data_IF_501668194527
#
_entry.id   IF_501668194527
#
_cell.length_a   1.000
_cell.length_b   1.000
_cell.length_c   1.000
_cell.angle_alpha   90.00
_cell.angle_beta   90.00
_cell.angle_gamma   90.00
#
_symmetry.space_group_name_H-M   'P 1'
#
loop_
_entity.id
_entity.type
_entity.pdbx_description
1 polymer ?
#
# COMPACT_ATOMS: atom_id res chain seq x y z
N UNK A 1 3.20 0.67 -8.73
CA UNK A 1 3.28 1.52 -9.91
C UNK A 1 4.78 1.25 -11.51
N UNK A 2 6.21 1.36 -10.67
CA UNK A 2 6.92 0.82 -11.53
C UNK A 2 7.30 -0.23 -11.99
N UNK A 3 6.47 -1.01 -12.53
CA UNK A 3 6.00 -2.50 -13.05
C UNK A 3 5.37 -1.64 -13.93
N UNK A 4 4.32 -1.15 -13.60
CA UNK A 4 3.07 -0.99 -14.49
C UNK A 4 3.71 0.68 -15.70
N UNK A 5 4.83 1.21 -15.39
CA UNK A 5 4.97 2.32 -16.10
C UNK A 5 6.05 1.43 -17.13
N UNK A 6 6.76 0.37 -16.78
CA UNK A 6 7.50 -0.51 -17.76
C UNK A 6 6.82 -1.44 -18.95
N UNK A 7 5.76 -2.09 -18.22
CA UNK A 7 4.59 -2.24 -19.08
C UNK A 7 3.81 -1.44 -20.26
N UNK A 8 4.01 0.13 -20.04
CA UNK A 8 2.75 0.97 -20.83
C UNK A 8 3.92 1.97 -21.54
N UNK A 9 5.38 1.57 -21.46
CA UNK A 9 6.22 2.62 -22.08
C UNK A 9 6.05 3.93 -21.50
N UNK A 10 5.95 4.19 -20.63
CA UNK A 10 5.99 5.21 -19.77
C UNK A 10 7.59 5.64 -19.16
N UNK A 11 8.25 7.15 -19.54
CA UNK A 11 9.59 6.74 -19.16
C UNK A 11 9.85 7.55 -18.18
N UNK A 12 8.79 8.11 -17.08
CA UNK A 12 8.55 8.83 -16.09
C UNK A 12 9.15 8.03 -14.44
N UNK A 13 9.70 8.99 -13.41
CA UNK A 13 10.17 8.36 -12.70
C UNK A 13 9.39 7.74 -11.20
N UNK A 14 8.82 6.36 -11.65
CA UNK A 14 7.91 5.96 -10.75
C UNK A 14 7.85 6.80 -8.84
N UNK A 15 9.17 7.19 -8.36
CA UNK A 15 8.99 7.34 -7.24
C UNK A 15 8.97 8.94 -6.78
N UNK A 16 9.46 9.93 -7.99
CA UNK A 16 9.09 11.14 -8.02
C UNK A 16 7.73 11.50 -8.67
N UNK A 17 7.14 10.86 -9.40
CA UNK A 17 5.52 10.70 -9.89
C UNK A 17 4.76 10.18 -8.30
N UNK A 18 5.38 9.41 -7.70
CA UNK A 18 4.46 9.08 -6.48
C UNK A 18 4.65 10.16 -5.53
N UNK A 19 5.50 10.73 -5.12
CA UNK A 19 5.85 11.88 -4.09
C UNK A 19 5.09 13.28 -4.57
N UNK A 20 5.35 13.27 -6.11
CA UNK A 20 4.28 14.33 -6.25
C UNK A 20 2.75 14.46 -6.40
N UNK A 21 2.19 12.93 -6.24
CA UNK A 21 0.97 12.47 -6.08
C UNK A 21 0.62 12.93 -4.40
N UNK A 22 1.58 12.60 -3.54
CA UNK A 22 1.76 12.78 -2.07
C UNK A 22 0.13 13.63 -1.87
N UNK A 23 0.32 14.70 -1.98
CA UNK A 23 -0.70 16.13 -1.49
C UNK A 23 -1.65 16.16 -1.75
N UNK A 24 -1.84 14.84 -3.04
CA UNK A 24 -3.23 14.92 -3.93
C UNK A 24 -4.40 13.77 -3.08
N UNK A 25 -3.61 12.59 -1.89
CA UNK A 25 -3.57 11.96 -0.90
C UNK A 25 -5.46 12.32 -0.06
N UNK A 26 -5.95 12.82 -0.64
CA UNK A 26 -7.04 13.54 0.49
C UNK A 26 -7.49 12.81 0.78
N UNK A 27 -7.84 10.88 0.96
CA UNK A 27 -8.30 10.23 1.94
C UNK A 27 -7.02 9.91 3.04
N UNK A 28 -5.76 9.38 2.66
CA UNK A 28 -5.02 9.54 3.29
C UNK A 28 -4.40 10.43 4.50
N UNK A 29 -4.33 11.73 4.24
CA UNK A 29 -4.18 12.98 4.38
C UNK A 29 -5.57 12.76 6.02
N UNK A 30 -6.87 13.13 5.26
CA UNK A 30 -8.15 13.11 6.11
C UNK A 30 -8.58 11.93 7.19
N UNK A 31 -7.88 10.50 6.82
CA UNK A 31 -7.74 9.75 7.86
C UNK A 31 -7.00 9.95 9.02
N UNK A 32 -5.58 10.46 8.77
CA UNK A 32 -4.68 10.36 9.67
C UNK A 32 -4.74 12.19 10.78
N UNK A 33 -5.88 12.68 10.20
CA UNK A 33 -6.13 14.04 10.25
C UNK A 33 -7.26 13.49 11.51
N UNK A 34 -8.00 12.72 11.10
CA UNK A 34 -9.41 11.90 11.78
C UNK A 34 -8.87 11.37 13.18
N UNK A 35 -7.94 10.59 12.94
CA UNK A 35 -7.05 9.78 14.45
C UNK A 35 -7.00 10.74 15.21
N UNK A 36 -5.82 11.84 14.87
CA UNK A 36 -5.01 12.88 15.90
C UNK A 36 -6.39 13.04 16.58
N UNK A 37 -7.77 13.77 15.57
CA UNK A 37 -8.34 14.80 16.07
C UNK A 37 -9.20 13.79 17.41
N UNK A 38 -9.54 12.24 17.06
CA UNK A 38 -9.99 11.50 18.22
C UNK A 38 -8.89 11.03 19.45
N UNK A 39 -7.87 10.88 18.52
CA UNK A 39 -6.58 10.78 20.06
C UNK A 39 -6.45 11.85 20.98
N UNK A 40 -7.03 12.99 20.33
CA UNK A 40 -6.44 14.42 21.13
C UNK A 40 -7.71 14.16 22.34
N UNK A 41 -9.10 14.72 21.42
CA UNK A 41 -10.30 14.68 21.75
C UNK A 41 -10.85 14.04 22.63
N UNK A 42 -10.79 12.67 22.03
CA UNK A 42 -11.38 11.70 22.94
C UNK A 42 -13.35 11.51 22.68
N UNK A 43 -13.49 11.94 21.17
CA UNK A 43 -14.45 12.50 20.73
C UNK A 43 -15.04 11.14 20.13
N UNK A 44 -15.51 10.26 19.88
CA UNK A 44 -16.14 9.36 19.34
C UNK A 44 -17.74 9.66 19.01
N UNK A 45 -17.48 9.56 17.79
CA UNK A 45 -19.53 9.49 17.18
C UNK A 45 -19.83 8.12 16.25
N UNK A 46 -21.39 8.19 16.01
CA UNK A 46 -21.98 7.18 15.65
C UNK A 46 -21.82 5.68 16.33
N UNK A 47 -21.48 4.82 15.46
CA UNK A 47 -20.85 3.68 15.63
C UNK A 47 -20.32 3.13 16.41
N UNK A 48 -18.84 3.72 16.22
CA UNK A 48 -17.84 4.21 16.93
C UNK A 48 -17.88 4.16 18.60
N UNK A 49 -18.84 5.34 18.81
CA UNK A 49 -19.50 5.45 20.24
C UNK A 49 -19.78 4.19 20.87
N UNK A 50 -20.96 4.05 20.20
CA UNK A 50 -21.43 2.30 21.25
C UNK A 50 -20.67 1.42 21.13
N UNK A 51 -19.73 1.39 20.31
CA UNK A 51 -18.39 0.47 20.22
C UNK A 51 -17.28 0.43 21.88
N UNK A 52 -17.48 1.74 21.63
CA UNK A 52 -16.51 2.08 23.02
C UNK A 52 -17.29 1.50 24.09
N UNK A 53 -18.54 2.46 24.07
CA UNK A 53 -19.18 2.44 25.33
C UNK A 53 -19.54 1.25 25.83
N UNK A 54 -19.90 0.09 24.35
CA UNK A 54 -19.88 -1.35 24.93
C UNK A 54 -18.46 -1.85 25.41
N UNK A 55 -17.63 -1.29 24.82
CA UNK A 55 -16.31 -2.14 25.56
C UNK A 55 -15.89 -1.41 27.20
N UNK A 56 -16.03 -0.40 27.40
CA UNK A 56 -16.10 0.29 28.49
C UNK A 56 -17.49 -0.63 29.98
N UNK A 57 -18.12 -0.41 29.49
CA UNK A 57 -19.31 -0.86 29.96
C UNK A 57 -19.48 -2.59 30.29
N UNK A 58 -19.17 -3.41 29.64
CA UNK A 58 -19.30 -5.24 29.50
C UNK A 58 -18.15 -5.32 29.04
N UNK A 59 -16.72 -5.11 29.06
CA UNK A 59 -15.54 -5.60 28.62
C UNK A 59 -15.76 -6.43 27.51
N UNK A 60 -16.89 -6.85 26.58
CA UNK A 60 -17.18 -7.09 25.03
C UNK A 60 -16.68 -6.57 24.20
N UNK A 61 -15.35 -6.81 23.42
CA UNK A 61 -15.13 -6.43 22.60
C UNK A 61 -15.60 -6.01 20.93
N UNK A 62 -16.21 -7.28 20.71
CA UNK A 62 -16.97 -7.73 19.71
C UNK A 62 -18.77 -7.35 20.26
N UNK A 63 -19.58 -7.25 18.82
CA UNK A 63 -21.05 -7.75 19.28
C UNK A 63 -21.27 -9.03 19.43
N UNK A 64 -22.73 -9.29 20.04
CA UNK A 64 -22.75 -10.68 19.97
C UNK A 64 -23.49 -11.00 18.48
N UNK A 65 -23.38 -12.05 18.04
CA UNK A 65 -23.16 -12.57 16.74
C UNK A 65 -22.27 -11.61 15.90
N UNK A 66 -21.19 -11.03 16.08
CA UNK A 66 -20.17 -11.11 15.00
C UNK A 66 -19.40 -12.03 14.55
N UNK A 67 -19.41 -12.56 13.69
CA UNK A 67 -18.34 -13.09 12.92
C UNK A 67 -16.83 -13.00 12.57
N UNK A 68 -15.79 -13.09 13.70
CA UNK A 68 -14.33 -12.85 13.78
C UNK A 68 -13.77 -13.76 12.36
N UNK A 69 -13.43 -12.40 11.35
CA UNK A 69 -12.87 -13.20 10.26
C UNK A 69 -11.09 -13.84 10.84
N UNK A 70 -10.86 -13.38 11.39
CA UNK A 70 -9.79 -13.99 12.26
C UNK A 70 -9.44 -14.07 13.53
N UNK A 71 -9.73 -15.19 14.31
CA UNK A 71 -9.14 -15.18 15.48
C UNK A 71 -8.14 -15.00 15.39
N UNK A 72 -7.51 -13.95 16.17
CA UNK A 72 -5.79 -14.00 17.04
C UNK A 72 -5.60 -14.58 18.03
N UNK A 73 -5.29 -16.07 17.79
CA UNK A 73 -5.20 -17.05 19.08
C UNK A 73 -4.15 -16.09 20.10
N UNK A 74 -4.68 -15.66 20.98
CA UNK A 74 -3.67 -15.09 21.91
C UNK A 74 -2.94 -16.52 22.51
N UNK A 75 -1.97 -16.63 21.76
CA UNK A 75 -0.78 -17.85 22.68
C UNK A 75 -0.57 -16.77 23.91
N UNK A 76 -0.68 -18.26 25.11
CA UNK A 76 -0.04 -17.66 26.22
C UNK A 76 1.80 -17.82 26.02
N UNK A 77 2.11 -16.59 26.65
CA UNK A 77 3.99 -16.32 26.67
C UNK A 77 4.35 -17.72 27.77
N UNK A 78 5.30 -18.43 27.10
CA UNK A 78 6.01 -19.30 27.66
C UNK A 78 6.32 -19.35 29.49
N UNK A 79 6.51 -20.07 30.13
CA UNK A 79 7.06 -19.51 31.54
C UNK A 79 8.23 -19.14 31.63
N UNK A 80 8.81 -17.71 31.78
CA UNK A 80 9.81 -17.17 32.14
C UNK A 80 9.86 -15.99 31.06
N UNK A 81 9.18 -15.87 30.05
CA UNK A 81 9.18 -14.96 28.72
C UNK A 81 9.25 -13.46 29.43
N UNK A 82 10.02 -12.97 28.59
CA UNK A 82 10.28 -11.51 29.25
C UNK A 82 9.85 -10.39 28.07
N UNK A 83 8.20 -10.52 28.14
CA UNK A 83 8.06 -9.74 26.80
C UNK A 83 8.12 -7.69 27.05
N UNK A 84 9.38 -7.49 26.20
CA UNK A 84 9.54 -5.77 26.26
C UNK A 84 9.02 -5.14 24.74
N UNK A 85 9.03 -3.66 24.90
CA UNK A 85 8.53 -2.85 24.48
C UNK A 85 9.57 -2.95 23.18
N UNK A 86 10.92 -3.16 23.36
CA UNK A 86 12.24 -3.37 22.51
C UNK A 86 11.90 -4.30 21.39
N UNK A 87 11.18 -6.01 21.81
CA UNK A 87 11.00 -6.58 21.28
C UNK A 87 10.46 -6.05 20.05
N UNK A 88 9.13 -5.17 20.03
CA UNK A 88 8.71 -4.56 18.62
C UNK A 88 9.65 -3.32 17.94
N UNK A 89 9.88 -2.68 18.98
CA UNK A 89 10.88 -1.18 18.55
C UNK A 89 11.79 -1.68 17.73
N UNK A 90 12.84 -2.68 17.97
CA UNK A 90 14.06 -2.67 17.64
C UNK A 90 13.98 -3.19 16.35
N UNK A 91 12.64 -4.12 15.55
CA UNK A 91 12.80 -4.76 14.22
C UNK A 91 12.27 -3.18 13.60
N UNK A 92 11.74 -2.89 13.84
CA UNK A 92 10.86 -1.17 13.47
C UNK A 92 11.85 -0.59 12.67
N UNK A 93 13.10 0.06 13.58
CA UNK A 93 14.06 0.95 14.32
C UNK A 93 15.05 0.19 12.65
N UNK A 94 15.06 -1.24 12.96
CA UNK A 94 16.69 -1.79 11.97
C UNK A 94 15.38 -1.84 10.36
N UNK A 95 14.24 -1.51 10.33
CA UNK A 95 13.61 -1.66 9.10
C UNK A 95 13.83 -0.55 8.53
N UNK A 96 13.42 0.94 9.72
CA UNK A 96 13.50 2.16 8.76
C UNK A 96 14.52 2.74 8.56
N UNK A 97 15.52 2.11 9.47
CA UNK A 97 17.47 2.56 9.21
C UNK A 97 17.82 1.82 7.97
N UNK A 98 17.64 0.33 7.63
CA UNK A 98 18.28 -0.25 6.56
C UNK A 98 17.19 0.58 4.92
N UNK A 99 15.87 0.70 5.02
CA UNK A 99 14.92 1.64 4.14
C UNK A 99 15.99 2.34 3.45
N UNK A 100 16.32 3.66 4.03
CA UNK A 100 17.05 4.36 3.76
C UNK A 100 18.48 4.14 4.03
N UNK A 101 19.11 3.62 4.46
CA UNK A 101 20.47 2.91 3.95
C UNK A 101 20.35 2.30 2.80
N UNK A 102 19.72 1.49 2.05
CA UNK A 102 19.60 0.63 0.80
C UNK A 102 18.98 1.92 -0.20
N UNK A 103 17.91 3.03 0.05
CA UNK A 103 17.92 4.42 -0.87
C UNK A 103 18.90 4.80 -1.24
N UNK A 104 20.18 5.00 -0.03
CA UNK A 104 21.28 6.30 -0.60
C UNK A 104 22.27 5.29 -0.97
N UNK A 105 22.65 3.83 -0.58
CA UNK A 105 23.65 2.99 -1.03
C UNK A 105 23.03 2.76 -2.85
N UNK A 106 22.01 2.38 -2.86
CA UNK A 106 21.56 1.95 -4.21
C UNK A 106 21.25 3.37 -5.19
N UNK A 107 21.02 4.86 -4.73
CA UNK A 107 20.84 6.09 -5.42
C UNK A 107 22.17 6.94 -5.19
N UNK A 108 23.05 6.19 -4.70
CA UNK A 108 24.64 6.82 -4.95
C UNK A 108 24.32 8.22 -4.30
N UNK A 109 24.41 8.38 -3.16
CA UNK A 109 23.98 9.48 -2.50
C UNK A 109 25.53 10.57 -2.45
N UNK A 110 26.93 9.87 -2.64
CA UNK A 110 28.24 10.81 -3.17
C UNK A 110 27.94 11.47 -4.57
N UNK A 111 27.26 10.87 -6.05
CA UNK A 111 27.53 11.50 -6.88
C UNK A 111 25.85 12.55 -7.10
N UNK A 112 24.53 12.08 -6.62
CA UNK A 112 23.42 12.59 -6.44
C UNK A 112 22.65 13.10 -5.80
N UNK A 113 23.77 13.29 -5.00
CA UNK A 113 23.61 14.13 -3.22
C UNK A 113 21.81 13.60 -2.30
N UNK A 114 21.78 13.99 -1.36
CA UNK A 114 20.89 13.72 -0.33
C UNK A 114 19.29 13.05 -0.94
N UNK A 115 18.82 14.49 -1.59
CA UNK A 115 17.30 14.20 -2.60
C UNK A 115 17.76 13.47 -4.12
N UNK A 116 19.09 13.46 -4.25
CA UNK A 116 18.96 12.98 -5.70
C UNK A 116 19.04 10.91 -5.65
N UNK A 117 19.67 10.99 -4.40
CA UNK A 117 20.13 9.32 -3.72
C UNK A 117 18.56 8.77 -3.64
N UNK A 118 17.52 9.69 -2.82
CA UNK A 118 16.33 9.15 -2.36
C UNK A 118 15.29 9.23 -4.02
N UNK A 119 15.37 9.90 -4.63
CA UNK A 119 14.72 9.99 -5.85
C UNK A 119 15.66 8.72 -7.23
N UNK A 120 16.74 8.76 -7.41
CA UNK A 120 16.92 7.78 -7.87
C UNK A 120 17.62 6.09 -7.65
N UNK A 121 17.07 5.95 -5.73
CA UNK A 121 17.38 4.71 -5.55
C UNK A 121 16.38 3.64 -5.77
N UNK A 122 16.81 2.36 -5.23
CA UNK A 122 16.08 1.54 -6.20
C UNK A 122 14.91 0.64 -4.65
N UNK A 123 14.09 1.50 -4.67
CA UNK A 123 12.78 0.93 -3.47
C UNK A 123 12.73 -0.27 -3.33
N UNK A 124 12.93 -1.02 -4.85
CA UNK A 124 12.92 -2.70 -3.93
C UNK A 124 13.71 -3.21 -3.72
N UNK A 125 14.98 -2.73 -3.94
CA UNK A 125 16.26 -3.39 -3.15
C UNK A 125 16.58 -3.07 -1.75
N UNK A 126 15.91 -1.76 -1.71
CA UNK A 126 16.19 -1.48 -0.51
C UNK A 126 14.69 -2.44 0.83
N UNK A 127 13.52 -1.87 0.32
CA UNK A 127 12.87 -2.55 1.30
C UNK A 127 13.14 -4.60 1.29
N UNK A 128 13.45 -5.15 0.74
CA UNK A 128 13.76 -6.49 0.28
C UNK A 128 14.39 -7.03 1.62
N UNK A 129 16.12 -6.03 1.08
CA UNK A 129 17.19 -6.12 2.19
C UNK A 129 16.91 -5.60 3.79
N UNK A 130 15.68 -4.57 3.54
CA UNK A 130 15.26 -4.29 4.74
C UNK A 130 14.64 -5.11 6.04
N UNK A 131 13.24 -5.70 5.02
CA UNK A 131 12.67 -6.81 5.57
C UNK A 131 13.23 -7.54 6.00
N UNK A 132 14.30 -8.21 5.24
CA UNK A 132 15.36 -9.49 5.82
C UNK A 132 15.87 -9.51 7.04
N UNK A 133 16.54 -7.86 7.16
CA UNK A 133 17.08 -7.41 8.50
C UNK A 133 16.17 -7.40 9.91
N UNK A 134 15.00 -6.79 9.20
CA UNK A 134 13.84 -7.09 10.30
C UNK A 134 13.41 -8.46 10.91
N UNK A 135 13.30 -8.86 9.52
CA UNK A 135 12.98 -10.23 10.64
C UNK A 135 14.01 -11.07 10.94
N UNK A 136 15.02 -11.05 10.55
CA UNK A 136 16.37 -11.56 11.43
C UNK A 136 16.27 -10.96 12.91
N UNK A 137 16.25 -9.58 12.88
CA UNK A 137 15.94 -9.07 14.28
C UNK A 137 15.20 -9.58 15.02
N UNK A 138 14.03 -9.35 14.50
CA UNK A 138 12.49 -10.11 15.46
C UNK A 138 12.93 -11.19 15.88
N UNK A 139 13.37 -11.85 15.07
CA UNK A 139 13.67 -13.36 15.60
C UNK A 139 14.96 -13.62 16.92
N UNK A 140 15.79 -12.58 16.45
CA UNK A 140 16.80 -12.09 17.36
C UNK A 140 16.26 -11.99 19.04
N UNK A 141 15.89 -10.75 18.78
CA UNK A 141 14.86 -9.92 19.65
C UNK A 141 14.09 -11.16 20.81
N UNK A 142 13.37 -12.01 20.05
CA UNK A 142 12.35 -12.84 20.70
C UNK A 142 13.15 -14.21 21.47
N UNK A 143 14.16 -13.96 20.74
CA UNK A 143 15.08 -15.49 21.57
C UNK A 143 15.83 -14.93 22.68
N UNK A 144 16.23 -13.51 22.71
CA UNK A 144 16.79 -12.99 23.61
C UNK A 144 15.80 -12.66 24.81
N UNK A 145 15.06 -12.38 24.72
CA UNK A 145 13.38 -12.35 25.32
C UNK A 145 12.94 -13.77 26.05
N UNK A 146 13.33 -14.48 25.27
CA UNK A 146 12.81 -16.06 25.62
C UNK A 146 11.82 -16.12 25.83
N UNK A 147 11.12 -15.81 24.59
CA UNK A 147 9.31 -15.40 24.30
C UNK A 147 9.08 -16.46 23.03
N UNK A 148 10.21 -17.00 22.10
CA UNK A 148 10.25 -17.95 21.38
C UNK A 148 11.84 -18.71 21.46
N UNK A 149 11.63 -19.86 20.69
CA UNK A 149 12.66 -20.78 20.46
C UNK A 149 12.94 -20.51 18.48
N UNK A 150 14.10 -21.04 18.37
CA UNK A 150 14.38 -20.44 17.10
C UNK A 150 13.62 -21.65 16.14
N UNK A 151 12.91 -22.99 16.86
CA UNK A 151 12.16 -23.65 16.19
C UNK A 151 10.64 -23.04 16.02
N UNK A 152 10.38 -22.46 16.98
CA UNK A 152 8.69 -21.60 17.01
C UNK A 152 9.09 -20.54 16.02
N UNK A 153 9.98 -19.64 16.17
CA UNK A 153 10.48 -18.14 15.44
C UNK A 153 9.89 -18.64 13.84
N UNK A 154 11.21 -20.13 13.59
CA UNK A 154 11.09 -19.97 11.88
C UNK A 154 9.24 -20.67 11.95
N UNK A 155 8.35 -21.64 12.64
CA UNK A 155 7.27 -21.59 12.23
C UNK A 155 6.34 -20.41 12.30
N UNK A 156 6.82 -19.88 13.12
CA UNK A 156 6.05 -18.41 12.75
C UNK A 156 5.86 -17.29 11.94
N UNK A 157 7.34 -17.28 10.98
CA UNK A 157 7.86 -16.84 9.60
C UNK A 157 7.16 -17.43 8.75
N UNK A 158 7.18 -19.09 8.59
CA UNK A 158 6.70 -19.76 7.26
C UNK A 158 4.91 -19.47 7.66
N UNK A 159 4.39 -19.80 8.96
CA UNK A 159 2.62 -19.01 8.78
C UNK A 159 2.62 -17.52 8.75
N UNK A 160 3.21 -16.77 8.58
CA UNK A 160 3.01 -15.17 8.06
C UNK A 160 3.13 -15.43 6.66
N UNK A 161 4.05 -16.47 6.42
CA UNK A 161 4.46 -16.33 4.68
C UNK A 161 3.20 -16.81 3.71
N UNK A 162 2.85 -17.88 4.63
CA UNK A 162 1.21 -18.82 4.26
C UNK A 162 0.10 -17.45 4.25
N UNK A 163 0.21 -17.03 5.18
CA UNK A 163 -0.74 -15.81 4.92
C UNK A 163 -1.17 -14.61 4.41
N UNK A 164 0.11 -14.29 3.63
CA UNK A 164 0.66 -13.71 2.22
C UNK A 164 0.58 -14.61 1.06
N UNK A 165 -0.21 -15.61 1.18
CA UNK A 165 -0.14 -16.19 -0.85
C UNK A 165 -1.48 -15.86 -0.97
N UNK A 166 -2.47 -15.33 -0.16
CA UNK A 166 -3.77 -14.82 -0.81
C UNK A 166 -3.63 -13.77 -1.34
N UNK A 167 -3.19 -12.60 -0.98
CA UNK A 167 -3.16 -11.37 -1.48
C UNK A 167 -1.38 -11.81 -2.77
N UNK A 168 -0.92 -12.56 -2.83
CA UNK A 168 -0.09 -12.67 -3.91
C UNK A 168 -0.81 -13.25 -4.88
N UNK A 169 -1.43 -14.15 -4.59
CA UNK A 169 -2.42 -14.77 -5.79
C UNK A 169 -3.28 -13.78 -6.54
N UNK A 170 -3.54 -12.61 -5.42
CA UNK A 170 -4.73 -11.83 -6.08
C UNK A 170 -4.01 -10.68 -6.93
N UNK A 171 -2.96 -10.39 -6.64
CA UNK A 171 -2.19 -9.80 -7.15
C UNK A 171 -1.59 -9.92 -8.47
N UNK A 172 -0.69 -11.90 -8.76
CA UNK A 172 -0.54 -12.58 -9.72
C UNK A 172 -1.69 -12.24 -10.90
N UNK A 173 -3.15 -12.36 -10.71
CA UNK A 173 -4.19 -12.48 -11.24
C UNK A 173 -4.58 -11.27 -11.84
N UNK A 174 -4.79 -9.93 -10.83
CA UNK A 174 -4.62 -8.80 -11.42
C UNK A 174 -3.49 -7.90 -12.69
N UNK A 175 -2.31 -8.39 -12.60
CA UNK A 175 -1.14 -8.52 -13.20
C UNK A 175 -1.71 -9.33 -14.91
N UNK A 176 -1.79 -10.14 -14.64
CA UNK A 176 -2.48 -11.03 -15.72
C UNK A 176 -3.55 -10.56 -16.17
N UNK A 177 -4.41 -9.69 -15.66
CA UNK A 177 -5.60 -8.82 -16.13
C UNK A 177 -5.23 -7.49 -16.91
N UNK A 178 -4.32 -6.57 -16.05
CA UNK A 178 -3.96 -5.78 -16.66
C UNK A 178 -3.09 -5.60 -18.07
N UNK A 179 -2.18 -7.06 -18.15
CA UNK A 179 -1.60 -7.15 -19.30
C UNK A 179 -2.21 -7.73 -20.25
N UNK A 180 -3.85 -8.67 -20.91
CA UNK A 180 -4.55 -8.84 -21.41
C UNK A 180 -5.21 -7.40 -21.27
N UNK A 181 -5.51 -6.34 -21.08
CA UNK A 181 -6.21 -4.89 -20.55
C UNK A 181 -5.46 -4.24 -21.74
N UNK A 182 -4.19 -4.59 -21.72
CA UNK A 182 -3.42 -3.45 -22.58
C UNK A 182 -3.02 -4.44 -23.83
N UNK A 183 -3.02 -5.59 -24.13
CA UNK A 183 -2.84 -5.90 -25.39
C UNK A 183 -3.90 -5.78 -26.19
N UNK A 184 -5.40 -5.71 -25.41
CA UNK A 184 -6.45 -5.69 -26.46
C UNK A 184 -7.06 -4.05 -26.75
N UNK A 185 -5.67 -3.17 -26.00
CA UNK A 185 -6.14 -1.54 -25.99
C UNK A 185 -7.30 -1.38 -25.66
N UNK A 186 -8.07 -1.64 -24.67
CA UNK A 186 -9.19 -1.39 -23.70
C UNK A 186 -9.20 -0.15 -23.60
N UNK A 187 -7.95 -0.04 -23.00
CA UNK A 187 -7.57 1.98 -22.32
C UNK A 187 -8.01 2.81 -23.68
N UNK A 188 -7.54 2.51 -25.02
CA UNK A 188 -7.66 3.23 -26.16
C UNK A 188 -9.27 2.89 -26.42
N UNK A 189 -9.76 2.11 -26.25
CA UNK A 189 -11.15 2.05 -26.12
C UNK A 189 -12.09 2.50 -25.78
N UNK A 190 -12.14 2.49 -24.44
CA UNK A 190 -12.62 3.22 -23.56
C UNK A 190 -12.73 5.04 -23.87
N UNK A 191 -11.19 5.23 -23.77
CA UNK A 191 -11.02 6.68 -24.22
C UNK A 191 -11.71 7.19 -25.33
N UNK A 192 -11.63 6.62 -26.45
CA UNK A 192 -12.16 6.59 -27.75
C UNK A 192 -14.25 6.62 -27.25
N UNK A 193 -14.19 5.99 -26.76
CA UNK A 193 -15.81 5.48 -26.61
C UNK A 193 -16.31 6.56 -26.01
N UNK A 194 -15.43 7.09 -24.71
CA UNK A 194 -16.25 8.28 -23.57
C UNK A 194 -15.82 9.78 -24.00
N UNK A 195 -14.90 9.82 -25.24
CA UNK A 195 -14.14 10.97 -25.35
C UNK A 195 -15.35 12.68 -24.92
N UNK A 196 -16.64 12.60 -24.68
CA UNK A 196 -17.15 13.64 -24.69
C UNK A 196 -17.14 13.75 -22.86
N UNK A 197 -16.90 12.49 -22.07
CA UNK A 197 -17.15 12.64 -20.26
C UNK A 197 -15.68 12.38 -19.84
N UNK A 198 -14.45 12.26 -20.48
CA UNK A 198 -13.50 11.51 -20.19
C UNK A 198 -12.25 12.83 -20.24
N UNK A 199 -12.57 13.83 -18.80
CA UNK A 199 -11.50 15.05 -19.02
C UNK A 199 -10.66 13.99 -17.70
N UNK A 200 -9.31 14.68 -17.76
CA UNK A 200 -8.34 14.09 -16.47
C UNK A 200 -9.21 14.07 -15.41
N UNK A 201 -9.68 14.63 -14.94
CA UNK A 201 -10.47 15.23 -14.02
C UNK A 201 -11.70 14.62 -13.50
N UNK A 202 -12.50 14.00 -14.49
CA UNK A 202 -13.64 13.39 -14.64
C UNK A 202 -13.37 12.17 -14.29
N UNK A 203 -12.10 11.28 -14.99
CA UNK A 203 -11.39 10.28 -14.96
C UNK A 203 -10.99 9.92 -12.93
N UNK A 204 -10.79 10.54 -13.10
CA UNK A 204 -10.13 10.76 -11.02
C UNK A 204 -11.07 10.75 -10.42
N UNK A 205 -12.57 11.30 -10.54
CA UNK A 205 -13.38 11.03 -10.19
C UNK A 205 -13.86 10.00 -9.98
N UNK A 206 -14.26 8.96 -11.48
CA UNK A 206 -14.69 7.82 -11.56
C UNK A 206 -14.16 6.37 -10.84
N UNK A 207 -12.61 7.00 -11.16
CA UNK A 207 -12.07 5.70 -10.98
C UNK A 207 -12.11 5.85 -9.18
N UNK A 208 -12.28 7.13 -8.30
CA UNK A 208 -12.29 7.15 -6.74
C UNK A 208 -13.40 6.25 -6.60
N UNK A 209 -14.90 6.58 -7.02
CA UNK A 209 -16.38 6.27 -6.64
C UNK A 209 -15.85 5.07 -7.02
N UNK A 210 -15.89 4.48 -8.34
CA UNK A 210 -15.54 2.62 -8.48
C UNK A 210 -14.86 2.09 -7.69
N UNK A 211 -13.37 2.66 -7.34
CA UNK A 211 -12.68 1.90 -6.32
C UNK A 211 -13.06 1.95 -4.97
N UNK A 212 -13.89 2.72 -4.17
CA UNK A 212 -14.68 3.17 -2.69
C UNK A 212 -15.76 2.03 -3.04
N UNK A 213 -16.65 1.53 -3.63
CA UNK A 213 -17.46 0.75 -3.98
C UNK A 213 -16.73 -0.34 -4.05
N UNK A 214 -16.05 -1.11 -5.03
CA UNK A 214 -15.22 -2.31 -4.67
C UNK A 214 -14.75 -2.56 -3.45
N UNK A 215 -14.04 -1.62 -2.77
CA UNK A 215 -13.40 -1.08 -1.42
C UNK A 215 -14.30 -1.89 -0.52
N UNK A 216 -15.66 -1.13 -0.44
CA UNK A 216 -16.62 -1.46 0.30
C UNK A 216 -17.35 -2.85 0.09
N UNK A 217 -17.21 -3.13 -1.03
CA UNK A 217 -18.25 -4.83 -1.37
C UNK A 217 -17.24 -5.92 -0.76
N UNK A 218 -15.18 -5.79 -1.35
CA UNK A 218 -14.33 -6.66 -0.99
C UNK A 218 -13.94 -6.68 0.46
N UNK A 219 -14.13 -5.93 1.27
CA UNK A 219 -13.39 -5.21 2.72
C UNK A 219 -12.03 -5.36 2.15
N UNK A 220 -11.08 -5.47 1.08
CA UNK A 220 -9.91 -5.33 1.08
C UNK A 220 -9.36 -4.22 0.17
N UNK A 221 -8.49 -3.43 0.63
CA UNK A 221 -7.65 -2.35 -0.19
C UNK A 221 -6.75 -2.82 -1.38
N UNK A 222 -6.26 -4.29 -0.96
CA UNK A 222 -5.22 -4.96 -1.96
C UNK A 222 -5.73 -5.34 -3.13
N UNK A 223 -7.13 -6.22 -3.17
CA UNK A 223 -8.08 -5.97 -4.24
C UNK A 223 -8.07 -4.70 -5.28
N UNK A 224 -8.49 -3.35 -4.52
CA UNK A 224 -8.88 -2.46 -5.29
C UNK A 224 -7.31 -1.93 -5.81
N UNK A 225 -6.44 -1.69 -5.21
CA UNK A 225 -4.92 -1.60 -5.62
C UNK A 225 -4.91 -2.05 -6.83
N UNK A 226 -4.78 -3.58 -6.79
CA UNK A 226 -4.51 -4.71 -7.89
C UNK A 226 -5.44 -4.79 -9.00
N UNK A 227 -6.34 -4.22 -8.86
CA UNK A 227 -7.35 -3.68 -10.17
C UNK A 227 -7.25 -2.54 -10.57
N UNK A 228 -7.58 -1.33 -9.68
CA UNK A 228 -7.62 0.12 -10.34
C UNK A 228 -6.51 0.65 -10.57
N UNK A 229 -5.06 0.13 -10.08
CA UNK A 229 -3.69 0.60 -10.67
C UNK A 229 -3.96 0.16 -11.85
N UNK A 230 -3.11 -0.59 -12.58
CA UNK A 230 -3.47 -0.54 -14.06
C UNK A 230 -4.39 -0.25 -14.94
N UNK A 231 -5.54 -0.16 -14.40
CA UNK A 231 -6.49 0.32 -15.41
C UNK A 231 -6.32 2.00 -15.61
N UNK A 232 -6.54 2.66 -14.40
CA UNK A 232 -5.89 3.85 -14.27
C UNK A 232 -4.92 4.70 -14.64
N UNK A 233 -3.77 3.72 -14.45
CA UNK A 233 -2.66 4.24 -15.24
C UNK A 233 -2.34 4.16 -16.76
N UNK A 234 -3.39 3.06 -17.74
CA UNK A 234 -3.37 2.92 -19.27
C UNK A 234 -4.01 3.79 -19.20
N UNK A 235 -5.22 4.39 -18.72
CA UNK A 235 -6.40 5.50 -19.33
C UNK A 235 -5.69 6.58 -19.04
N UNK A 236 -5.16 6.86 -18.07
CA UNK A 236 -4.40 8.35 -17.88
C UNK A 236 -2.99 8.53 -18.95
N UNK A 237 -2.44 7.51 -19.45
CA UNK A 237 -1.59 7.29 -20.92
C UNK A 237 -2.65 7.78 -22.11
N UNK A 238 -3.46 7.19 -21.88
CA UNK A 238 -4.33 7.09 -23.22
C UNK A 238 -4.78 8.49 -23.14
N UNK A 239 -5.47 9.05 -22.43
CA UNK A 239 -5.61 10.96 -22.27
C UNK A 239 -4.73 11.76 -22.56
N UNK A 240 -3.57 11.32 -22.15
CA UNK A 240 -2.28 12.76 -22.16
C UNK A 240 -2.04 12.56 -23.27
N UNK A 241 -1.69 10.98 -24.17
CA UNK A 241 -1.70 11.21 -25.59
C UNK A 241 -2.69 11.72 -26.64
N UNK A 242 -3.67 11.57 -26.28
CA UNK A 242 -5.68 12.30 -27.37
C UNK A 242 -4.96 13.66 -26.78
N UNK A 243 -4.88 14.46 -25.81
CA UNK A 243 -4.35 15.61 -25.58
C UNK A 243 -3.14 16.09 -26.29
N UNK A 244 -2.20 15.57 -26.65
CA UNK A 244 -0.66 15.81 -27.02
C UNK A 244 -1.04 16.09 -28.65
N UNK A 245 -2.02 15.15 -28.95
CA UNK A 245 -2.38 15.29 -30.13
C UNK A 245 -2.99 16.17 -30.75
N UNK A 246 -4.21 16.59 -30.19
CA UNK A 246 -5.08 17.24 -29.97
C UNK A 246 -4.53 19.06 -30.51
N UNK A 247 -3.21 18.88 -29.28
CA UNK A 247 -2.60 20.44 -29.16
C UNK A 247 -1.30 20.35 -30.85
N UNK A 248 -1.05 19.05 -30.94
CA UNK A 248 0.03 19.19 -32.10
C UNK A 248 -0.97 19.76 -33.45
N UNK A 249 -2.50 19.22 -33.90
CA UNK A 249 -3.45 19.42 -34.66
C UNK A 249 -3.91 20.79 -35.00
N UNK A 250 -4.21 21.39 -33.10
CA UNK A 250 -4.46 22.43 -33.40
C UNK A 250 -3.11 23.53 -33.76
N UNK A 251 -2.12 23.37 -32.97
CA UNK A 251 -0.32 24.33 -33.73
C UNK A 251 -0.32 23.97 -35.68
N UNK A 252 -1.01 23.20 -35.58
CA UNK A 252 -0.82 23.05 -37.54
C UNK A 252 -1.78 24.14 -38.24
N UNK A 253 -2.79 24.67 -37.70
CA UNK A 253 -3.85 25.24 -37.93
C UNK A 253 -3.60 26.68 -38.29
N UNK A 254 -2.84 27.44 -37.07
CA UNK A 254 -2.86 28.41 -36.63
C UNK A 254 -1.32 29.18 -37.74
#
# INVERSE_FOLDING_TARGET
>A
IATFYTSTGYNGNPQVDFAAGIPYQYYTIGSILMVLIIAVTGWDYGPMKKAEDRALLTGKLFRDGAEIRREVEQEDLPEGAKPSIWNMLVPVIVLLVFIFVGLFYTGDIKTNGFFGALANGSSLRALDTAFILASISAIIMGMISKVWNFKKALSTFIEGCTGMMEVLMILMLAWGIGSICSACGTSTWIVSTCESFLTPTSMCAIIFIAACLTSFSTGSSWSVFAIFIPIAVSLAISIGRSEEHTSELQSQRD
#
